data_IF_729154020504
#
_entry.id   IF_729154020504
#
_cell.length_a   1.000
_cell.length_b   1.000
_cell.length_c   1.000
_cell.angle_alpha   90.00
_cell.angle_beta   90.00
_cell.angle_gamma   90.00
#
_symmetry.space_group_name_H-M   'P 1'
#
loop_
_entity.id
_entity.type
_entity.pdbx_description
1 polymer ?
#
# COMPACT_ATOMS: atom_id res chain seq x y z
N UNK A 1 6.53 0.67 16.14
CA UNK A 1 7.21 -1.01 15.71
C UNK A 1 5.88 -1.24 14.99
N UNK A 2 4.81 -1.43 16.24
CA UNK A 2 3.85 -2.37 16.03
C UNK A 2 2.85 -2.10 14.91
N UNK A 3 2.01 -0.71 14.85
CA UNK A 3 1.82 -0.01 13.41
C UNK A 3 2.17 -0.20 12.49
N UNK A 4 3.41 -0.09 12.09
CA UNK A 4 3.92 -0.36 10.94
C UNK A 4 4.21 -2.17 10.65
N UNK A 5 3.75 -3.08 11.39
CA UNK A 5 3.56 -4.62 11.26
C UNK A 5 2.60 -4.69 10.63
N UNK A 6 1.73 -3.92 11.25
CA UNK A 6 0.41 -3.73 10.94
C UNK A 6 -0.02 -3.72 9.41
N UNK A 7 0.82 -1.97 9.13
CA UNK A 7 0.25 -1.57 8.08
C UNK A 7 1.15 -2.13 7.03
N UNK A 8 2.02 -2.56 7.18
CA UNK A 8 3.13 -3.39 6.28
C UNK A 8 2.38 -5.14 6.30
N UNK A 9 1.20 -5.23 7.02
CA UNK A 9 0.52 -6.15 6.25
C UNK A 9 1.27 -7.71 7.05
N UNK A 10 2.15 -7.63 8.23
CA UNK A 10 2.71 -8.62 8.86
C UNK A 10 1.92 -8.96 9.31
N UNK A 11 1.13 -8.36 10.17
CA UNK A 11 -0.27 -8.65 11.13
C UNK A 11 -1.48 -8.28 10.81
N UNK A 12 -2.41 -9.02 10.85
CA UNK A 12 -3.40 -8.75 10.64
C UNK A 12 -4.77 -8.90 11.60
N UNK A 13 -5.67 -8.12 11.86
CA UNK A 13 -6.14 -8.54 13.30
C UNK A 13 -7.94 -8.96 12.46
N UNK A 14 -8.21 -9.74 13.64
CA UNK A 14 -9.37 -10.35 13.17
C UNK A 14 -9.96 -11.25 14.90
N UNK A 15 -11.31 -11.04 15.05
CA UNK A 15 -12.02 -11.34 16.45
C UNK A 15 -11.04 -10.43 17.23
N UNK A 16 -10.78 -9.17 17.22
CA UNK A 16 -9.78 -8.35 18.36
C UNK A 16 -8.54 -9.05 18.46
N UNK A 17 -8.37 -9.64 18.18
CA UNK A 17 -6.80 -10.49 18.15
C UNK A 17 -6.06 -10.15 16.87
N UNK A 18 -4.71 -10.10 16.68
CA UNK A 18 -3.49 -9.90 15.82
C UNK A 18 -2.90 -11.37 15.75
N UNK A 19 -3.28 -11.88 14.34
CA UNK A 19 -2.52 -12.95 13.81
C UNK A 19 -1.44 -12.22 12.86
N UNK A 20 0.11 -12.92 13.01
CA UNK A 20 0.47 -13.38 11.88
C UNK A 20 0.34 -13.68 10.59
N UNK A 21 0.56 -12.79 9.70
CA UNK A 21 0.47 -13.20 8.27
C UNK A 21 1.35 -14.08 7.74
N UNK A 22 1.15 -14.91 5.98
CA UNK A 22 2.29 -15.19 5.50
C UNK A 22 3.33 -14.60 5.20
N UNK A 23 2.95 -12.96 4.78
CA UNK A 23 3.87 -12.30 5.02
C UNK A 23 4.89 -12.05 6.16
N UNK A 24 4.09 -11.55 7.22
CA UNK A 24 4.95 -11.98 8.49
C UNK A 24 5.77 -12.78 8.97
N UNK A 25 5.20 -14.16 8.27
CA UNK A 25 6.39 -15.44 8.86
C UNK A 25 7.59 -15.43 8.09
N UNK A 26 7.59 -15.18 6.48
CA UNK A 26 8.63 -14.47 5.76
C UNK A 26 9.50 -13.60 6.44
N UNK A 27 9.19 -12.60 6.59
CA UNK A 27 10.06 -11.31 7.82
C UNK A 27 10.03 -12.16 8.99
N UNK A 28 10.12 -13.25 9.16
CA UNK A 28 10.33 -14.07 10.47
C UNK A 28 9.90 -13.63 11.74
N UNK A 29 8.81 -13.59 11.69
CA UNK A 29 7.72 -13.03 12.55
C UNK A 29 7.11 -14.68 13.26
N UNK A 30 7.03 -14.78 14.64
CA UNK A 30 7.07 -16.12 15.36
C UNK A 30 5.67 -16.05 16.41
N UNK A 31 5.08 -17.15 16.78
CA UNK A 31 4.37 -16.41 17.74
C UNK A 31 5.00 -17.50 19.11
N UNK A 32 5.52 -17.01 20.50
CA UNK A 32 5.73 -17.49 20.95
C UNK A 32 4.68 -17.48 22.84
N UNK A 33 4.34 -18.27 23.31
CA UNK A 33 3.54 -18.44 24.49
C UNK A 33 4.35 -18.10 25.58
N UNK A 34 3.43 -17.56 26.70
CA UNK A 34 4.16 -16.96 27.75
C UNK A 34 2.72 -17.10 28.76
N UNK A 35 3.34 -17.89 30.08
CA UNK A 35 2.60 -18.17 31.57
C UNK A 35 1.81 -16.85 31.81
N UNK A 36 2.47 -15.58 31.17
CA UNK A 36 2.22 -14.78 32.00
C UNK A 36 0.94 -13.51 31.07
N UNK A 37 1.35 -13.54 29.76
CA UNK A 37 0.89 -12.82 28.70
C UNK A 37 0.42 -13.53 27.78
N UNK A 38 -0.08 -14.79 27.57
CA UNK A 38 -0.52 -15.61 26.34
C UNK A 38 0.46 -15.57 25.64
N UNK A 39 -0.59 -15.87 24.26
CA UNK A 39 0.32 -15.85 23.17
C UNK A 39 0.73 -14.90 22.44
N UNK A 40 2.13 -14.06 21.86
CA UNK A 40 2.36 -13.22 21.64
C UNK A 40 2.99 -13.31 20.09
N UNK A 41 2.93 -12.36 18.98
CA UNK A 41 4.26 -12.27 18.14
C UNK A 41 5.52 -11.84 18.58
N UNK A 42 6.53 -11.96 18.28
CA UNK A 42 7.57 -11.87 18.67
C UNK A 42 8.24 -11.84 16.85
N UNK A 43 9.55 -10.84 16.80
CA UNK A 43 10.56 -10.51 15.74
C UNK A 43 11.91 -10.44 15.84
N UNK A 44 12.59 -10.80 15.12
CA UNK A 44 13.82 -10.72 15.39
C UNK A 44 14.50 -9.66 15.04
N UNK A 45 15.67 -9.38 16.20
CA UNK A 45 15.86 -7.83 16.67
C UNK A 45 16.76 -7.24 15.16
N UNK A 46 17.02 -8.16 14.15
CA UNK A 46 17.57 -8.20 12.38
C UNK A 46 16.32 -7.87 11.69
N UNK A 47 15.37 -7.59 12.13
CA UNK A 47 14.09 -7.32 11.28
C UNK A 47 14.36 -6.00 10.03
N UNK A 48 14.76 -7.10 9.22
CA UNK A 48 14.81 -5.63 7.46
C UNK A 48 13.12 -5.65 7.67
N UNK A 49 12.97 -4.33 8.33
CA UNK A 49 11.71 -3.66 8.02
C UNK A 49 11.78 -3.37 6.80
N UNK A 50 11.23 -3.86 5.42
CA UNK A 50 11.03 -3.70 4.35
C UNK A 50 10.61 -2.69 4.35
N UNK A 51 11.36 -1.71 4.18
CA UNK A 51 11.13 -0.39 3.94
C UNK A 51 10.20 0.04 3.82
N UNK A 52 9.06 0.45 4.01
CA UNK A 52 7.88 1.58 4.29
C UNK A 52 8.69 2.93 3.95
N UNK A 53 8.54 2.82 2.20
CA UNK A 53 9.50 3.69 2.07
C UNK A 53 8.91 5.37 2.72
N UNK A 54 8.99 5.81 4.02
CA UNK A 54 8.26 6.20 4.41
C UNK A 54 8.70 8.16 3.61
N UNK A 55 7.75 8.04 2.68
CA UNK A 55 8.27 9.03 1.29
C UNK A 55 7.65 9.98 2.05
N UNK A 56 7.81 11.24 2.53
CA UNK A 56 7.76 12.41 2.83
C UNK A 56 8.48 13.46 1.88
N UNK A 57 7.42 12.40 0.10
CA UNK A 57 8.04 13.22 -1.06
C UNK A 57 6.93 13.41 -1.16
N UNK A 58 6.95 14.61 -2.79
CA UNK A 58 5.63 15.21 -3.03
C UNK A 58 4.74 14.40 -3.57
N UNK A 59 3.12 14.17 -2.90
CA UNK A 59 2.08 13.28 -3.77
C UNK A 59 1.93 14.05 -5.02
N UNK A 60 1.89 12.87 -5.90
CA UNK A 60 1.52 12.94 -7.65
C UNK A 60 0.12 12.52 -7.44
N UNK A 61 -0.67 13.50 -8.27
CA UNK A 61 -2.15 13.24 -8.91
C UNK A 61 -1.75 12.24 -10.03
N UNK A 62 -3.17 10.98 -10.27
CA UNK A 62 -2.96 11.07 -11.59
C UNK A 62 -2.51 11.54 -13.25
N UNK A 63 -3.15 12.92 -13.31
CA UNK A 63 -2.74 13.62 -13.66
C UNK A 63 -1.27 14.45 -14.26
N UNK A 64 -0.79 14.29 -12.90
CA UNK A 64 0.58 14.48 -12.95
C UNK A 64 1.68 13.34 -13.17
N UNK A 65 1.33 12.14 -13.24
CA UNK A 65 1.56 10.96 -13.56
C UNK A 65 1.28 10.68 -15.16
N UNK A 66 0.32 11.20 -15.67
CA UNK A 66 0.03 11.08 -16.84
C UNK A 66 0.86 11.81 -17.68
N UNK A 67 1.03 13.13 -17.38
CA UNK A 67 2.03 13.80 -18.00
C UNK A 67 3.61 13.77 -18.17
N UNK A 68 4.22 12.86 -16.95
CA UNK A 68 5.42 12.21 -17.13
C UNK A 68 5.37 11.25 -18.21
N UNK A 69 4.16 10.21 -18.44
CA UNK A 69 4.48 9.18 -19.16
C UNK A 69 3.65 9.56 -20.60
N UNK A 70 3.43 10.96 -20.88
CA UNK A 70 2.72 11.51 -21.74
C UNK A 70 1.45 10.63 -22.62
N UNK A 71 0.51 10.05 -21.33
CA UNK A 71 -0.73 8.86 -21.43
C UNK A 71 -1.75 10.30 -20.95
N UNK A 72 -3.17 9.48 -21.56
CA UNK A 72 -4.04 10.52 -20.68
C UNK A 72 -4.40 10.02 -19.25
N UNK A 73 -5.06 10.61 -18.66
CA UNK A 73 -5.05 10.13 -17.26
C UNK A 73 -5.92 8.84 -16.89
N UNK A 74 -7.48 9.02 -17.94
CA UNK A 74 -7.47 7.38 -18.19
C UNK A 74 -6.97 6.41 -18.26
N UNK A 75 -6.50 6.17 -19.08
CA UNK A 75 -5.37 5.34 -19.26
C UNK A 75 -4.21 4.75 -17.72
N UNK A 76 -4.17 5.81 -17.50
CA UNK A 76 -3.26 5.82 -16.50
C UNK A 76 -3.78 5.29 -15.20
N UNK A 77 -5.17 5.56 -15.14
CA UNK A 77 -5.95 5.07 -14.23
C UNK A 77 -6.35 3.19 -14.50
N UNK A 78 -6.71 3.24 -15.76
CA UNK A 78 -6.56 1.86 -16.28
C UNK A 78 -5.59 0.66 -16.36
N UNK A 79 -4.42 1.41 -16.40
CA UNK A 79 -2.82 0.69 -16.30
C UNK A 79 -3.02 0.06 -14.27
N UNK A 80 -3.43 1.28 -13.61
CA UNK A 80 -3.24 0.93 -12.21
C UNK A 80 -4.35 0.15 -11.99
N UNK A 81 -5.64 0.17 -12.12
CA UNK A 81 -6.49 -0.81 -12.28
C UNK A 81 -6.20 -2.66 -12.77
N UNK A 82 -6.10 -2.42 -13.98
CA UNK A 82 -5.24 -3.84 -14.42
C UNK A 82 -4.01 -4.38 -13.79
N UNK A 83 -2.78 -3.74 -13.00
CA UNK A 83 -1.83 -3.66 -12.26
C UNK A 83 -2.58 -4.27 -10.63
N UNK A 84 -3.80 -4.25 -10.39
CA UNK A 84 -3.93 -4.65 -9.32
C UNK A 84 -4.08 -2.97 -8.22
N UNK A 85 -3.63 -2.11 -8.42
CA UNK A 85 -3.30 -1.21 -7.56
C UNK A 85 -4.77 -0.13 -6.80
N UNK A 86 -5.27 -0.15 -8.09
CA UNK A 86 -6.72 1.04 -7.70
C UNK A 86 -7.87 -0.15 -8.10
N UNK A 87 -8.78 0.25 -7.76
CA UNK A 87 -10.28 -0.42 -8.04
C UNK A 87 -11.25 0.90 -8.54
N UNK A 88 -12.30 0.47 -9.27
CA UNK A 88 -13.19 1.82 -9.87
C UNK A 88 -14.41 1.79 -8.95
N UNK A 89 -14.59 2.61 -8.19
CA UNK A 89 -15.82 3.05 -7.63
C UNK A 89 -17.15 3.51 -8.26
N UNK A 90 -18.15 3.53 -7.71
CA UNK A 90 -19.53 4.16 -8.35
C UNK A 90 -19.36 5.51 -8.83
N UNK A 91 -18.01 6.10 -8.32
CA UNK A 91 -17.73 7.46 -8.91
C UNK A 91 -16.05 7.14 -8.53
N UNK A 92 -15.46 8.06 -9.59
CA UNK A 92 -13.93 7.81 -9.01
C UNK A 92 -12.67 6.63 -9.01
N UNK A 93 -11.81 6.61 -8.21
CA UNK A 93 -11.20 5.49 -8.08
C UNK A 93 -10.73 5.44 -6.50
N UNK A 94 -10.88 4.31 -6.27
CA UNK A 94 -10.45 3.57 -4.79
C UNK A 94 -9.00 2.98 -4.58
N UNK A 95 -7.96 3.48 -3.99
CA UNK A 95 -6.93 2.95 -3.53
C UNK A 95 -6.90 1.39 -2.53
N UNK A 96 -6.54 0.35 -3.51
CA UNK A 96 -6.57 -1.52 -2.85
C UNK A 96 -5.23 -1.35 -1.66
N UNK A 97 -5.05 -2.76 -1.02
CA UNK A 97 -4.29 -3.23 -0.42
C UNK A 97 -2.62 -2.91 -1.00
N UNK A 98 -3.03 -3.49 -2.12
CA UNK A 98 -1.25 -3.56 -2.98
C UNK A 98 -0.83 -2.01 -3.48
N UNK A 99 -1.95 -0.72 -4.02
CA UNK A 99 -1.49 0.13 -4.08
C UNK A 99 -1.23 0.86 -2.78
N UNK A 100 -2.08 0.76 -1.47
CA UNK A 100 -1.11 1.41 -0.03
C UNK A 100 0.15 1.10 -0.29
N UNK A 101 0.28 -0.01 -0.08
CA UNK A 101 1.66 -0.53 0.24
C UNK A 101 2.79 0.14 -0.75
N UNK A 102 2.17 0.73 -2.31
CA UNK A 102 2.88 1.45 -3.15
C UNK A 102 3.11 2.81 -3.39
N UNK A 103 2.58 3.37 -1.77
CA UNK A 103 2.64 4.54 -1.38
C UNK A 103 1.41 5.57 -2.10
N UNK A 104 0.31 4.74 -2.87
CA UNK A 104 -1.29 4.71 -2.65
C UNK A 104 -1.46 5.46 -1.83
N UNK A 105 -2.27 7.03 -2.05
CA UNK A 105 -2.93 7.23 -1.23
C UNK A 105 -4.37 7.96 -1.15
N UNK A 106 -5.75 7.45 -0.50
CA UNK A 106 -7.00 7.74 -1.35
C UNK A 106 -7.26 9.31 -0.80
N UNK A 107 -8.01 10.36 -1.82
CA UNK A 107 -8.22 11.38 -1.34
C UNK A 107 -9.81 11.47 -1.63
N UNK A 108 -10.66 12.74 -1.11
CA UNK A 108 -11.66 12.76 -1.63
C UNK A 108 -11.71 14.44 -2.23
N UNK A 109 -12.49 14.32 -3.07
CA UNK A 109 -12.96 16.16 -3.90
C UNK A 109 -13.41 16.49 -2.51
N UNK A 110 -13.41 17.53 -2.03
CA UNK A 110 -14.18 18.33 -1.01
C UNK A 110 -15.34 19.22 -1.45
N UNK A 111 -15.36 19.33 -2.76
CA UNK A 111 -16.62 19.75 -3.23
C UNK A 111 -17.84 18.74 -3.96
N UNK A 112 -17.21 17.42 -4.35
CA UNK A 112 -18.24 16.66 -5.05
C UNK A 112 -18.22 15.19 -4.26
N UNK A 113 -17.20 14.89 -3.19
CA UNK A 113 -17.01 13.56 -2.39
C UNK A 113 -16.54 12.21 -3.65
N UNK A 114 -16.39 12.86 -4.55
CA UNK A 114 -15.57 11.87 -5.77
C UNK A 114 -14.45 11.16 -4.94
N UNK A 115 -14.35 9.71 -4.95
CA UNK A 115 -12.55 9.62 -4.60
C UNK A 115 -11.79 9.50 -5.59
N UNK A 116 -10.28 9.81 -5.18
CA UNK A 116 -9.66 9.52 -6.55
C UNK A 116 -8.09 9.21 -5.42
N UNK A 117 -7.19 9.05 -6.44
CA UNK A 117 -5.62 8.21 -5.39
C UNK A 117 -4.48 9.05 -6.06
N UNK A 118 -3.82 9.24 -4.99
CA UNK A 118 -2.33 9.94 -5.48
C UNK A 118 -1.09 9.36 -4.94
N UNK A 119 -0.15 9.28 -5.30
CA UNK A 119 0.87 8.29 -5.40
C UNK A 119 2.31 9.25 -4.70
N UNK A 120 2.96 8.23 -4.47
CA UNK A 120 4.31 9.16 -3.75
C UNK A 120 5.32 8.91 -5.63
N UNK A 121 6.04 9.70 -5.24
CA UNK A 121 6.74 10.53 -6.83
C UNK A 121 7.85 8.64 -7.01
N UNK A 122 8.01 8.26 -6.09
CA UNK A 122 8.47 6.73 -6.31
C UNK A 122 7.46 5.93 -7.17
N UNK A 123 6.78 6.05 -7.14
CA UNK A 123 5.58 5.61 -8.23
C UNK A 123 5.96 5.45 -10.10
N UNK A 124 6.47 6.38 -9.96
CA UNK A 124 7.05 6.78 -11.61
C UNK A 124 8.09 5.73 -11.74
N UNK A 125 9.21 5.42 -10.62
CA UNK A 125 10.55 4.33 -10.95
C UNK A 125 9.57 2.90 -10.63
N UNK A 126 8.89 2.54 -10.27
CA UNK A 126 8.06 1.02 -10.32
C UNK A 126 8.23 0.31 -11.80
N UNK A 127 8.89 -0.86 -11.66
CA UNK A 127 9.43 -1.69 -12.72
C UNK A 127 7.49 -2.01 -13.60
N UNK A 128 6.58 -2.47 -12.50
CA UNK A 128 6.03 -2.93 -13.44
C UNK A 128 4.71 -1.53 -13.91
N UNK A 129 4.99 -0.54 -13.63
CA UNK A 129 3.72 0.59 -13.97
C UNK A 129 5.22 0.82 -15.35
N UNK A 130 6.49 1.25 -14.95
CA UNK A 130 7.10 1.71 -16.26
C UNK A 130 6.98 0.50 -17.25
N UNK A 131 6.44 -0.54 -16.81
CA UNK A 131 6.55 -1.86 -18.06
C UNK A 131 4.78 -1.97 -18.96
N UNK A 132 4.52 -1.75 -18.14
CA UNK A 132 2.60 -1.53 -18.76
C UNK A 132 2.58 0.20 -19.42
N UNK A 133 3.46 0.92 -19.15
CA UNK A 133 3.12 2.27 -20.10
C UNK A 133 3.96 2.64 -21.47
N UNK A 134 4.92 1.16 -21.59
CA UNK A 134 5.70 1.24 -22.71
C UNK A 134 4.81 0.24 -23.57
#
# INVERSE_FOLDING_TARGET
MFNQLADAGYIIRDNAEWHLTEVGKKAQGEYKQSSKFGQYIVWPDSLETVEQFKFEGKKLSVTQISIHFNLTSDKINQILDELGWINKAVKGWKVNNSGLRLGGVQKEDFRTGVPYVVWDDSVLKNKSLIHSVN
#
